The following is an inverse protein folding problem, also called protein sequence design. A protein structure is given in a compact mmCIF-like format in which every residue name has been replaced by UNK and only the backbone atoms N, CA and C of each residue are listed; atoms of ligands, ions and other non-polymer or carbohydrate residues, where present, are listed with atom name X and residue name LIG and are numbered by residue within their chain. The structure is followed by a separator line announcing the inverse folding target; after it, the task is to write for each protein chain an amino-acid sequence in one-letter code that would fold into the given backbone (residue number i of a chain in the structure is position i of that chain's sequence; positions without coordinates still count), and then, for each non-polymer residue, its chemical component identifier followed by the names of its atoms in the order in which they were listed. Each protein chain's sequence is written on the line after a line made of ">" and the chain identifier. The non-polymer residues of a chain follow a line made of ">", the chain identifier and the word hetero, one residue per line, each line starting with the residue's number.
data_IF_743850814257
#
_entry.id   IF_743850814257
#
_cell.length_a   1.000
_cell.length_b   1.000
_cell.length_c   1.000
_cell.angle_alpha   90.00
_cell.angle_beta   90.00
_cell.angle_gamma   90.00
#
_symmetry.space_group_name_H-M   'P 1'
#
loop_
_entity.id
_entity.type
_entity.pdbx_description
1 polymer ?
#
# COMPACT_ATOMS: atom_id res chain seq x y z
N UNK A 1 -13.27 -7.52 -5.53
CA UNK A 1 -12.22 -7.11 -5.69
C UNK A 1 -11.72 -6.82 -6.90
N UNK A 2 -11.34 -8.19 -7.73
CA UNK A 2 -10.41 -8.04 -8.47
C UNK A 2 -11.38 -7.27 -9.72
N UNK A 3 -12.57 -7.20 -10.07
CA UNK A 3 -13.63 -6.95 -10.39
C UNK A 3 -13.03 -5.35 -10.76
N UNK A 4 -12.95 -4.90 -9.62
CA UNK A 4 -12.83 -3.66 -9.63
C UNK A 4 -11.58 -3.04 -10.18
N UNK A 5 -10.85 -4.31 -9.57
CA UNK A 5 -9.49 -3.79 -9.96
C UNK A 5 -9.47 -3.75 -11.68
N UNK A 6 -10.19 -4.01 -12.50
CA UNK A 6 -9.72 -4.48 -14.08
C UNK A 6 -10.60 -3.51 -14.50
N UNK A 7 -11.86 -2.60 -13.64
CA UNK A 7 -12.64 -1.76 -14.06
C UNK A 7 -13.94 -1.93 -14.48
N UNK A 8 -14.03 -3.74 -14.25
CA UNK A 8 -15.67 -3.90 -14.31
C UNK A 8 -16.47 -3.98 -13.34
N UNK A 9 -15.87 -2.96 -12.45
CA UNK A 9 -17.06 -3.20 -11.19
C UNK A 9 -16.97 -1.23 -10.98
N UNK A 10 -17.19 -0.34 -11.90
CA UNK A 10 -16.98 0.75 -11.72
C UNK A 10 -18.02 1.56 -11.50
N UNK A 11 -18.78 2.09 -10.31
CA UNK A 11 -19.98 2.70 -10.38
C UNK A 11 -19.50 4.22 -9.55
N UNK A 12 -20.73 5.32 -9.87
CA UNK A 12 -20.28 6.30 -9.24
C UNK A 12 -19.94 6.65 -7.54
N UNK A 13 -20.36 5.47 -7.19
CA UNK A 13 -20.12 5.60 -5.52
C UNK A 13 -19.08 5.07 -5.32
N UNK A 14 -18.05 4.40 -6.26
CA UNK A 14 -16.94 3.60 -5.39
C UNK A 14 -15.81 4.37 -6.64
N UNK A 15 -14.79 4.95 -5.56
CA UNK A 15 -13.89 5.55 -6.49
C UNK A 15 -13.12 3.98 -6.99
N UNK A 16 -12.95 4.24 -8.79
CA UNK A 16 -12.14 2.82 -9.46
C UNK A 16 -10.84 2.85 -9.16
N UNK A 17 -10.67 1.72 -9.51
CA UNK A 17 -8.93 1.67 -9.41
C UNK A 17 -7.94 2.56 -9.58
N UNK A 18 -8.40 2.97 -11.06
CA UNK A 18 -7.53 3.80 -11.38
C UNK A 18 -7.06 5.37 -11.02
N UNK A 19 -8.08 5.48 -10.17
CA UNK A 19 -8.96 6.64 -9.69
C UNK A 19 -7.39 6.71 -8.25
N UNK A 20 -7.76 5.62 -7.10
CA UNK A 20 -7.25 5.29 -6.15
C UNK A 20 -5.42 5.27 -6.56
N UNK A 21 -5.15 4.56 -7.61
CA UNK A 21 -3.30 4.71 -8.17
C UNK A 21 -3.42 5.73 -7.98
N UNK A 22 -3.97 6.45 -9.31
CA UNK A 22 -3.67 8.21 -9.53
C UNK A 22 -3.21 8.94 -7.88
N UNK A 23 -4.46 8.91 -6.98
CA UNK A 23 -4.49 9.42 -6.51
C UNK A 23 -2.85 8.87 -5.30
N UNK A 24 -3.15 7.55 -5.05
CA UNK A 24 -1.86 6.97 -4.22
C UNK A 24 -0.39 7.70 -4.46
N UNK A 25 -0.22 7.22 -6.31
CA UNK A 25 0.37 7.88 -6.98
C UNK A 25 1.33 9.44 -6.80
N UNK A 26 0.00 10.46 -6.46
CA UNK A 26 0.50 11.86 -6.33
C UNK A 26 0.65 12.32 -5.01
N UNK A 27 -0.02 11.28 -4.05
CA UNK A 27 0.13 11.20 -2.44
C UNK A 27 1.35 11.07 -2.53
N UNK A 28 2.37 9.86 -2.81
CA UNK A 28 3.64 9.25 -2.68
C UNK A 28 4.43 10.43 -3.05
N UNK A 29 3.96 11.31 -4.44
CA UNK A 29 5.51 12.33 -4.90
C UNK A 29 5.00 13.38 -4.12
N UNK A 30 3.91 14.41 -3.51
CA UNK A 30 3.51 15.27 -2.54
C UNK A 30 4.49 14.40 -1.63
N UNK A 31 4.23 13.65 -1.05
CA UNK A 31 5.36 13.75 0.44
C UNK A 31 6.98 13.40 0.40
N UNK A 32 7.08 12.83 -1.02
CA UNK A 32 9.02 12.95 -1.38
C UNK A 32 8.97 13.97 -1.58
N UNK A 33 8.83 15.09 -2.02
CA UNK A 33 8.65 16.71 -2.88
C UNK A 33 8.65 17.33 -1.07
N UNK A 34 7.55 17.47 -0.25
CA UNK A 34 7.59 18.01 0.59
C UNK A 34 8.55 17.52 1.82
N UNK A 35 8.65 16.56 1.86
CA UNK A 35 10.09 16.20 3.63
C UNK A 35 11.04 15.58 3.06
N UNK A 36 11.61 15.82 1.94
CA UNK A 36 12.62 15.36 0.81
C UNK A 36 13.82 14.08 1.82
N UNK A 37 14.69 14.20 1.80
CA UNK A 37 15.73 13.27 2.01
C UNK A 37 16.06 13.25 3.17
N UNK A 38 16.34 12.33 4.50
CA UNK A 38 16.66 11.65 5.86
C UNK A 38 15.80 11.98 6.35
N UNK A 39 14.42 11.80 5.89
CA UNK A 39 13.14 11.95 6.61
C UNK A 39 12.03 10.65 6.93
N UNK A 40 12.09 10.22 8.14
CA UNK A 40 10.87 8.98 8.24
C UNK A 40 9.73 9.48 8.54
N UNK A 41 8.74 8.91 7.74
CA UNK A 41 7.18 9.43 7.43
C UNK A 41 6.43 8.07 7.54
N UNK A 42 5.38 8.67 8.36
CA UNK A 42 4.38 7.02 8.73
C UNK A 42 3.42 7.88 8.27
N UNK A 43 3.05 7.12 7.18
CA UNK A 43 1.27 6.46 7.12
C UNK A 43 0.40 6.03 7.46
N UNK A 44 -0.77 6.42 7.70
CA UNK A 44 -1.69 5.04 8.55
C UNK A 44 -3.23 4.99 7.44
N UNK A 45 -3.30 3.94 6.72
CA UNK A 45 -3.61 4.23 5.87
C UNK A 45 -4.54 1.86 5.69
N UNK A 46 -4.99 2.11 4.32
CA UNK A 46 -6.23 0.87 4.33
C UNK A 46 -4.98 -0.05 3.32
N UNK A 47 -5.47 -1.64 3.48
CA UNK A 47 -4.53 -2.81 2.32
C UNK A 47 -5.33 -1.96 1.06
N UNK A 48 -6.46 -1.24 0.55
CA UNK A 48 -6.13 -0.98 -1.03
C UNK A 48 -5.30 -0.03 -1.36
N UNK A 49 -4.66 0.85 -0.63
CA UNK A 49 -3.73 2.15 -0.52
C UNK A 49 -2.44 1.73 -0.66
N UNK A 50 -2.23 0.32 0.30
CA UNK A 50 -1.03 -0.54 0.09
C UNK A 50 -0.76 -1.34 -1.17
N UNK A 51 -2.10 -1.98 -1.73
CA UNK A 51 -1.69 -2.39 -2.78
C UNK A 51 -1.44 -1.58 -3.99
N UNK A 52 -2.40 -0.30 -4.17
CA UNK A 52 -2.03 0.68 -5.05
C UNK A 52 -0.44 1.15 -4.83
N UNK A 53 -0.32 1.74 -3.70
CA UNK A 53 1.50 2.15 -3.62
C UNK A 53 2.38 0.49 -4.10
N UNK A 54 2.43 -0.68 -3.52
CA UNK A 54 2.57 -1.14 -4.60
C UNK A 54 2.72 -1.75 -6.15
N UNK A 55 1.84 -1.66 -6.49
CA UNK A 55 1.75 -1.57 -8.01
C UNK A 55 2.60 -0.72 -8.54
N UNK A 56 2.61 0.73 -8.08
CA UNK A 56 2.69 2.26 -8.19
C UNK A 56 4.86 1.62 -8.51
N UNK A 57 5.07 1.30 -6.91
CA UNK A 57 6.19 1.16 -6.39
C UNK A 57 6.80 0.32 -7.61
N UNK A 58 6.60 -0.81 -7.14
CA UNK A 58 6.83 -2.55 -8.31
C UNK A 58 6.45 -2.49 -10.10
N UNK A 59 6.11 -1.78 -10.46
CA UNK A 59 5.29 -1.84 -12.00
C UNK A 59 4.81 -3.14 -11.88
N UNK A 60 4.22 -3.63 -11.06
CA UNK A 60 2.89 -4.56 -11.04
C UNK A 60 1.87 -4.26 -11.32
N UNK A 61 1.19 -5.18 -12.26
CA UNK A 61 -0.62 -5.05 -12.32
C UNK A 61 -1.24 -5.26 -11.36
N UNK A 62 -2.16 -4.47 -11.14
CA UNK A 62 -3.31 -4.08 -10.32
C UNK A 62 -3.65 -5.44 -9.32
N UNK A 63 -4.16 -6.60 -10.45
CA UNK A 63 -4.40 -7.96 -10.12
C UNK A 63 -3.67 -8.28 -9.29
N UNK A 64 -2.42 -8.44 -9.70
CA UNK A 64 -1.24 -8.89 -8.78
C UNK A 64 -1.14 -7.86 -7.29
N UNK A 65 -0.87 -7.17 -7.43
CA UNK A 65 -0.71 -6.22 -5.98
C UNK A 65 -2.03 -6.61 -5.10
N UNK A 66 -3.48 -6.59 -5.73
CA UNK A 66 -4.49 -7.06 -4.91
C UNK A 66 -4.07 -8.47 -3.97
N UNK A 67 -3.70 -9.59 -5.32
CA UNK A 67 -3.22 -10.83 -4.31
C UNK A 67 -2.71 -10.82 -3.33
N UNK A 68 -1.15 -9.88 -3.45
CA UNK A 68 -0.86 -9.38 -2.21
C UNK A 68 -1.38 -8.87 -1.26
N UNK A 69 -2.43 -8.08 -1.32
CA UNK A 69 -2.97 -7.55 -0.04
C UNK A 69 -4.07 -8.55 0.29
N UNK A 70 -4.20 -9.45 -0.03
CA UNK A 70 -4.68 -10.23 0.67
C UNK A 70 -4.00 -11.07 1.83
N UNK A 71 -2.86 -11.27 1.51
CA UNK A 71 -1.61 -11.11 2.94
C UNK A 71 -1.71 -10.22 3.65
N UNK A 72 -2.27 -8.97 3.55
CA UNK A 72 -1.92 -8.23 4.45
C UNK A 72 -2.76 -8.70 5.88
N UNK A 73 -1.40 -8.41 6.84
CA UNK A 73 -2.04 -8.21 7.79
C UNK A 73 -2.96 -6.98 8.79
N UNK A 74 -3.60 -6.76 9.25
CA UNK A 74 -3.83 -5.38 10.00
C UNK A 74 -2.94 -5.06 11.77
N UNK A 75 -2.39 -3.98 11.06
CA UNK A 75 -1.53 -3.37 11.67
C UNK A 75 0.04 -3.69 11.18
N UNK A 76 -0.03 -4.30 10.28
CA UNK A 76 1.46 -4.63 9.85
C UNK A 76 2.26 -3.17 9.05
N UNK A 77 3.07 -3.19 8.86
CA UNK A 77 4.25 -2.13 8.37
C UNK A 77 4.86 -2.65 7.00
N UNK A 78 4.24 -1.73 5.96
CA UNK A 78 4.86 -1.35 4.34
C UNK A 78 6.04 -0.77 4.47
N UNK A 79 7.18 -0.97 3.96
CA UNK A 79 8.05 0.19 4.26
C UNK A 79 8.77 0.65 2.99
N UNK A 80 8.87 1.91 2.09
CA UNK A 80 9.16 2.22 1.26
C UNK A 80 10.79 2.94 1.44
N UNK A 81 11.73 2.93 0.52
CA UNK A 81 12.67 3.47 0.61
C UNK A 81 12.60 4.74 -0.27
N UNK A 82 13.00 5.89 -0.29
CA UNK A 82 13.17 6.85 -1.30
C UNK A 82 14.22 7.58 -1.71
N UNK A 83 14.19 8.22 -2.24
CA UNK A 83 15.21 9.57 -2.81
C UNK A 83 14.63 10.08 -3.97
N UNK A 84 14.97 11.27 -3.97
CA UNK A 84 14.57 12.41 -5.25
C UNK A 84 14.37 11.74 -6.88
N UNK A 85 15.29 10.87 -6.94
CA UNK A 85 14.90 9.72 -8.40
C UNK A 85 13.85 8.81 -8.31
N UNK A 86 14.15 8.02 -7.14
CA UNK A 86 13.16 6.54 -6.83
C UNK A 86 12.98 6.36 -5.64
N UNK A 87 12.04 5.23 -5.81
CA UNK A 87 11.07 4.91 -4.40
C UNK A 87 11.35 3.75 -4.81
N UNK A 88 11.59 2.51 -3.75
CA UNK A 88 11.51 0.76 -3.37
C UNK A 88 11.19 0.24 -2.28
N UNK A 89 10.39 -0.67 -2.73
CA UNK A 89 10.07 -1.57 -1.28
C UNK A 89 10.86 -2.06 -0.40
N UNK A 90 10.90 -1.32 0.65
CA UNK A 90 12.50 -2.07 1.70
C UNK A 90 11.74 -3.53 2.44
N UNK A 91 10.46 -3.31 2.55
CA UNK A 91 9.74 -4.38 3.68
C UNK A 91 8.31 -4.50 3.35
N UNK A 92 7.53 -5.68 3.64
CA UNK A 92 5.94 -5.63 3.44
C UNK A 92 5.39 -6.74 4.79
N UNK A 93 4.05 -6.02 4.79
CA UNK A 93 3.40 -6.66 5.61
C UNK A 93 4.38 -7.19 6.62
N UNK A 94 5.43 -6.26 7.47
CA UNK A 94 5.96 -6.64 8.85
C UNK A 94 4.93 -6.77 9.88
N UNK A 95 5.07 -8.20 10.79
CA UNK A 95 4.06 -8.28 11.91
C UNK A 95 5.19 -8.65 13.22
N UNK A 96 6.93 -7.67 13.16
CA UNK A 96 7.17 -8.33 14.36
C UNK A 96 6.90 -7.61 15.49
N UNK A 97 6.14 -6.52 15.93
CA UNK A 97 5.35 -6.25 17.03
C UNK A 97 4.20 -6.76 17.25
N UNK A 98 3.89 -7.67 16.40
CA UNK A 98 2.88 -8.73 17.14
C UNK A 98 2.91 -10.04 17.34
N UNK A 99 3.92 -10.26 17.25
CA UNK A 99 4.45 -11.46 17.30
C UNK A 99 5.41 -11.25 18.43
N UNK A 100 5.80 -10.39 19.11
CA UNK A 100 6.62 -9.75 20.32
C UNK A 100 5.77 -9.75 21.03
N UNK A 101 4.48 -9.71 20.96
CA UNK A 101 3.24 -9.69 21.95
C UNK A 101 3.19 -10.84 22.39
N UNK A 102 2.95 -12.20 21.46
CA UNK A 102 3.11 -13.91 21.74
C UNK A 102 1.50 -14.19 21.54
N UNK A 103 0.93 -13.11 20.92
CA UNK A 103 -1.08 -13.75 20.87
C UNK A 103 -1.08 -13.79 19.60
N UNK A 104 -1.86 -14.89 19.12
CA UNK A 104 -1.27 -15.10 17.79
C UNK A 104 -2.80 -14.51 17.30
N UNK A 105 -3.97 -14.22 18.64
CA UNK A 105 -5.19 -13.81 18.18
C UNK A 105 -5.23 -12.02 17.35
N UNK A 106 -4.37 -11.52 17.93
CA UNK A 106 -3.76 -10.19 17.28
C UNK A 106 -3.67 -10.36 15.93
N UNK A 107 -2.97 -10.96 14.87
CA UNK A 107 -3.15 -11.31 13.47
C UNK A 107 -4.38 -11.56 12.85
N UNK A 108 -4.75 -10.48 12.48
CA UNK A 108 -6.33 -10.62 11.64
C UNK A 108 -5.86 -10.13 10.21
N UNK A 109 -6.86 -10.38 9.19
CA UNK A 109 -7.03 -10.22 8.40
C UNK A 109 -8.22 -9.33 8.17
N UNK A 110 -7.78 -8.94 6.70
CA UNK A 110 -9.43 -7.93 6.21
C UNK A 110 -10.03 -8.87 5.25
#
# INVERSE_FOLDING_TARGET
>A
MLKWVTGRFDTPRIESWKNLQARVSESLRQIREKHGRGKTIAVFTSGGAIAASLSHVLGIPGEQAMRLNWQVVNTSITRFMYNEERITLAGFNAISHLELEGEPSLITYR
#
